data_IF_938736290474
#
_entry.id   IF_938736290474
#
_cell.length_a   1.000
_cell.length_b   1.000
_cell.length_c   1.000
_cell.angle_alpha   90.00
_cell.angle_beta   90.00
_cell.angle_gamma   90.00
#
_symmetry.space_group_name_H-M   'P 1'
#
loop_
_entity.id
_entity.type
_entity.pdbx_description
1 polymer ?
#
# COMPACT_ATOMS: atom_id res chain seq x y z
N UNK A 1 -31.74 35.01 -60.18
CA UNK A 1 -32.49 33.65 -58.58
C UNK A 1 -30.81 33.49 -58.21
N UNK A 2 -29.85 33.99 -59.01
CA UNK A 2 -28.46 34.01 -58.06
C UNK A 2 -28.53 35.26 -57.19
N UNK A 3 -28.42 36.42 -58.14
CA UNK A 3 -28.46 37.45 -57.21
C UNK A 3 -28.44 38.08 -55.65
N UNK A 4 -29.76 36.69 -55.47
CA UNK A 4 -30.36 37.52 -53.68
C UNK A 4 -28.92 36.49 -52.81
N UNK A 5 -28.58 35.68 -53.49
CA UNK A 5 -27.75 34.54 -52.69
C UNK A 5 -26.76 34.90 -52.32
N UNK A 6 -25.70 35.99 -52.85
CA UNK A 6 -24.45 36.43 -52.51
C UNK A 6 -24.49 37.06 -50.98
N UNK A 7 -25.74 38.44 -51.27
CA UNK A 7 -25.75 39.26 -49.93
C UNK A 7 -26.41 38.44 -48.65
N UNK A 8 -27.47 37.06 -48.79
CA UNK A 8 -27.86 36.33 -47.58
C UNK A 8 -26.94 35.76 -47.49
N UNK A 9 -25.35 34.68 -48.28
CA UNK A 9 -24.56 34.36 -48.23
C UNK A 9 -23.27 35.28 -46.52
N UNK A 10 -23.65 36.36 -47.21
CA UNK A 10 -22.50 37.70 -46.31
C UNK A 10 -23.14 37.48 -44.76
N UNK A 11 -24.24 37.73 -44.90
CA UNK A 11 -25.37 38.10 -43.44
C UNK A 11 -25.08 36.27 -42.36
N UNK A 12 -24.98 35.34 -43.49
CA UNK A 12 -25.35 34.13 -42.50
C UNK A 12 -23.98 33.80 -42.36
N UNK A 13 -22.87 33.84 -43.49
CA UNK A 13 -21.35 33.27 -43.12
C UNK A 13 -20.72 33.83 -41.73
N UNK A 14 -20.96 35.02 -41.21
CA UNK A 14 -20.31 34.92 -39.27
C UNK A 14 -20.82 33.52 -38.77
N UNK A 15 -22.01 33.64 -38.65
CA UNK A 15 -22.97 32.45 -37.99
C UNK A 15 -22.52 30.91 -38.16
N UNK A 16 -22.23 30.59 -39.22
CA UNK A 16 -21.25 29.72 -39.96
C UNK A 16 -20.25 29.03 -39.14
N UNK A 17 -19.41 29.89 -39.06
CA UNK A 17 -17.86 30.77 -39.22
C UNK A 17 -18.09 30.37 -37.17
N UNK A 18 -19.00 30.66 -36.78
CA UNK A 18 -19.33 31.05 -35.20
C UNK A 18 -18.96 29.26 -34.70
N UNK A 19 -20.38 28.89 -35.88
CA UNK A 19 -20.57 27.42 -35.48
C UNK A 19 -19.35 26.42 -35.67
N UNK A 20 -19.01 26.28 -36.75
CA UNK A 20 -17.63 25.56 -36.76
C UNK A 20 -16.58 25.88 -35.77
N UNK A 21 -16.23 26.94 -35.65
CA UNK A 21 -15.38 27.35 -34.68
C UNK A 21 -15.52 27.05 -33.42
N UNK A 22 -16.69 26.50 -32.86
CA UNK A 22 -17.04 26.35 -31.69
C UNK A 22 -16.59 24.95 -31.76
N UNK A 23 -17.48 24.48 -32.91
CA UNK A 23 -17.43 22.79 -32.92
C UNK A 23 -15.89 22.26 -32.83
N UNK A 24 -14.78 22.73 -33.60
CA UNK A 24 -13.62 22.90 -33.55
C UNK A 24 -12.70 22.73 -32.24
N UNK A 25 -13.23 24.16 -31.49
CA UNK A 25 -13.05 24.14 -30.39
C UNK A 25 -12.63 23.34 -29.04
N UNK A 26 -14.61 22.52 -29.66
CA UNK A 26 -15.18 21.76 -28.37
C UNK A 26 -14.58 20.10 -28.46
N UNK A 27 -14.27 19.99 -30.30
CA UNK A 27 -13.44 18.68 -30.24
C UNK A 27 -11.88 18.99 -30.07
N UNK A 28 -11.48 19.78 -30.12
CA UNK A 28 -9.70 20.26 -29.63
C UNK A 28 -9.56 19.90 -28.18
N UNK A 29 -10.83 20.75 -27.58
CA UNK A 29 -10.56 20.59 -26.03
C UNK A 29 -10.48 19.33 -25.26
N UNK A 30 -12.18 18.65 -25.71
CA UNK A 30 -12.11 17.54 -25.45
C UNK A 30 -11.21 16.48 -25.59
N UNK A 31 -10.17 16.26 -26.91
CA UNK A 31 -9.47 15.26 -27.39
C UNK A 31 -8.38 15.93 -26.39
N UNK A 32 -8.05 16.70 -25.97
CA UNK A 32 -6.91 17.30 -25.23
C UNK A 32 -7.41 16.81 -23.65
N UNK A 33 -8.72 16.51 -23.57
CA UNK A 33 -9.19 16.38 -21.74
C UNK A 33 -8.92 15.04 -21.91
N UNK A 34 -9.71 14.10 -23.05
CA UNK A 34 -9.98 12.57 -22.82
C UNK A 34 -8.70 11.96 -23.10
N UNK A 35 -7.56 12.51 -23.52
CA UNK A 35 -5.87 12.15 -23.70
C UNK A 35 -5.78 12.62 -21.94
N UNK A 36 -6.04 13.35 -21.73
CA UNK A 36 -5.19 13.32 -20.16
C UNK A 36 -6.03 12.52 -19.27
N UNK A 37 -7.16 12.74 -19.23
CA UNK A 37 -8.33 11.76 -18.66
C UNK A 37 -7.68 10.25 -18.43
N UNK A 38 -7.67 9.77 -20.09
CA UNK A 38 -7.01 8.18 -19.91
C UNK A 38 -5.34 7.91 -19.19
N UNK A 39 -4.07 9.10 -20.05
CA UNK A 39 -3.20 9.42 -19.61
C UNK A 39 -3.45 9.23 -17.86
N UNK A 40 -3.87 9.86 -16.91
CA UNK A 40 -3.95 9.82 -15.36
C UNK A 40 -4.72 8.38 -15.20
N UNK A 41 -5.65 8.37 -15.93
CA UNK A 41 -6.50 6.77 -15.37
C UNK A 41 -5.51 5.65 -15.31
N UNK A 42 -4.59 5.53 -16.69
CA UNK A 42 -3.61 4.39 -16.56
C UNK A 42 -2.46 4.33 -15.57
N UNK A 43 -2.14 5.63 -15.26
CA UNK A 43 -0.93 5.81 -14.15
C UNK A 43 -1.53 5.58 -12.85
N UNK A 44 -3.23 6.13 -12.57
CA UNK A 44 -3.61 5.67 -11.45
C UNK A 44 -3.63 4.53 -11.13
N UNK A 45 -4.12 3.68 -11.81
CA UNK A 45 -4.51 1.72 -12.06
C UNK A 45 -2.85 1.66 -11.64
N UNK A 46 -1.59 1.96 -12.28
CA UNK A 46 -0.18 1.67 -12.04
C UNK A 46 0.02 2.03 -10.94
N UNK A 47 -0.16 2.86 -10.47
CA UNK A 47 0.38 3.36 -9.23
C UNK A 47 -0.49 2.37 -8.11
N UNK A 48 -2.40 2.54 -8.22
CA UNK A 48 -2.86 1.69 -7.12
C UNK A 48 -2.31 0.30 -7.16
N UNK A 49 -2.22 -0.24 -7.90
CA UNK A 49 -1.84 -1.86 -8.13
C UNK A 49 -0.49 -2.06 -7.71
N UNK A 50 0.35 -1.10 -7.88
CA UNK A 50 1.75 -1.02 -7.10
C UNK A 50 1.75 -1.42 -5.33
N UNK A 51 0.70 -0.51 -4.87
CA UNK A 51 0.44 0.45 -4.00
C UNK A 51 0.04 -1.23 -2.97
N UNK A 52 -1.32 -1.65 -4.07
CA UNK A 52 -1.84 -2.64 -3.22
C UNK A 52 -0.73 -4.36 -3.33
N UNK A 53 0.07 -4.23 -4.15
CA UNK A 53 1.01 -5.53 -4.11
C UNK A 53 1.96 -5.06 -2.86
N UNK A 54 2.45 -3.99 -3.03
CA UNK A 54 3.11 -3.34 -1.52
C UNK A 54 2.33 -4.10 -0.04
N UNK A 55 1.35 -3.60 0.13
CA UNK A 55 0.66 -4.12 1.40
C UNK A 55 0.26 -5.40 1.48
N UNK A 56 0.27 -5.98 0.21
CA UNK A 56 -0.16 -7.67 0.08
C UNK A 56 1.30 -8.07 0.76
N UNK A 57 2.00 -7.56 0.37
CA UNK A 57 3.60 -8.12 0.80
C UNK A 57 3.95 -7.67 2.15
N UNK A 58 3.40 -6.55 2.66
CA UNK A 58 3.70 -6.10 3.82
C UNK A 58 3.09 -6.99 4.94
N UNK A 59 1.74 -7.66 4.68
CA UNK A 59 1.12 -8.48 5.26
C UNK A 59 1.73 -10.41 5.30
N UNK A 60 1.65 -10.18 4.08
CA UNK A 60 2.30 -11.79 3.95
C UNK A 60 3.55 -12.33 4.77
N UNK A 61 4.78 -11.01 4.68
CA UNK A 61 6.09 -10.78 5.88
C UNK A 61 5.73 -10.55 7.01
N UNK A 62 4.87 -9.87 7.49
CA UNK A 62 4.27 -10.05 9.24
C UNK A 62 3.93 -11.06 9.32
N UNK A 63 2.95 -11.82 8.51
CA UNK A 63 2.38 -13.12 8.95
C UNK A 63 3.45 -14.22 8.53
N UNK A 64 4.84 -14.69 7.99
CA UNK A 64 5.30 -15.32 7.56
C UNK A 64 6.48 -15.40 9.18
N UNK A 65 7.16 -13.89 9.01
CA UNK A 65 7.68 -13.61 10.69
C UNK A 65 6.68 -14.26 11.97
N UNK A 66 5.67 -14.35 11.87
CA UNK A 66 5.03 -14.22 13.37
C UNK A 66 4.82 -16.05 13.55
N UNK A 67 4.63 -16.62 12.09
CA UNK A 67 4.89 -17.91 11.64
C UNK A 67 6.31 -18.59 12.18
N UNK A 68 7.43 -18.02 11.74
CA UNK A 68 8.74 -18.40 12.14
C UNK A 68 8.85 -18.45 13.50
N UNK A 69 9.02 -17.31 14.04
CA UNK A 69 8.73 -17.06 15.86
C UNK A 69 7.93 -18.13 16.36
N UNK A 70 7.25 -18.31 15.95
CA UNK A 70 6.25 -19.15 16.57
C UNK A 70 6.72 -20.57 16.67
N UNK A 71 7.15 -21.24 15.24
CA UNK A 71 8.33 -22.20 15.55
C UNK A 71 9.13 -22.31 16.32
N UNK A 72 9.60 -21.44 16.04
CA UNK A 72 11.12 -21.08 16.60
C UNK A 72 11.09 -21.16 18.31
N UNK A 73 9.69 -20.44 18.22
CA UNK A 73 9.72 -21.03 20.15
C UNK A 73 9.62 -22.37 20.58
N UNK A 74 8.78 -23.17 19.78
CA UNK A 74 8.71 -24.81 20.28
C UNK A 74 9.90 -25.64 19.64
N UNK A 75 10.54 -25.47 18.48
CA UNK A 75 11.38 -26.56 17.94
C UNK A 75 12.29 -25.55 17.40
N UNK A 76 12.82 -24.74 17.66
CA UNK A 76 13.69 -24.16 17.00
C UNK A 76 15.10 -24.41 17.75
N UNK A 77 16.22 -24.06 16.46
CA UNK A 77 17.95 -24.69 17.24
C UNK A 77 17.91 -23.11 16.92
N UNK A 78 19.44 -22.97 17.72
CA UNK A 78 20.41 -21.58 17.54
C UNK A 78 20.50 -21.21 16.24
N UNK A 79 20.93 -21.85 15.57
CA UNK A 79 21.55 -21.86 13.90
C UNK A 79 20.31 -21.30 13.24
N UNK A 80 18.91 -21.76 13.56
CA UNK A 80 17.41 -20.59 13.21
C UNK A 80 17.99 -18.91 13.29
N UNK A 81 18.28 -18.82 14.58
CA UNK A 81 18.66 -17.92 14.66
C UNK A 81 18.48 -16.53 13.85
N UNK A 82 20.27 -17.03 12.78
CA UNK A 82 20.47 -16.13 12.21
C UNK A 82 19.46 -15.59 10.79
N UNK A 83 18.59 -17.08 10.53
CA UNK A 83 17.29 -16.98 9.32
C UNK A 83 16.35 -15.99 9.95
N UNK A 84 16.06 -15.90 11.25
CA UNK A 84 15.13 -14.83 11.64
C UNK A 84 15.37 -13.55 12.23
N UNK A 85 16.59 -13.11 12.26
CA UNK A 85 17.07 -11.57 12.11
C UNK A 85 17.40 -11.30 10.95
N UNK A 86 17.26 -12.13 9.61
CA UNK A 86 17.77 -11.80 8.39
C UNK A 86 16.33 -11.30 7.79
N UNK A 87 15.11 -12.51 7.50
CA UNK A 87 14.04 -11.91 7.75
C UNK A 87 13.54 -10.69 8.83
N UNK A 88 13.71 -10.53 9.28
CA UNK A 88 13.09 -9.25 10.21
C UNK A 88 13.99 -7.94 9.83
N UNK A 89 15.39 -7.98 8.96
CA UNK A 89 15.89 -6.86 8.18
C UNK A 89 15.62 -7.12 7.19
N UNK A 90 14.92 -8.14 6.70
CA UNK A 90 14.34 -8.05 5.11
C UNK A 90 12.74 -7.53 4.97
N UNK A 91 12.33 -8.10 5.96
CA UNK A 91 11.16 -6.43 6.04
C UNK A 91 11.19 -5.14 6.34
N UNK A 92 12.01 -4.95 7.18
CA UNK A 92 12.70 -2.81 7.42
C UNK A 92 13.10 -2.84 5.88
N UNK A 93 14.22 -3.33 5.21
CA UNK A 93 14.62 -3.10 3.92
C UNK A 93 13.45 -2.63 3.30
N UNK A 94 12.28 -3.75 2.70
CA UNK A 94 10.67 -3.80 2.12
C UNK A 94 10.77 -2.78 2.10
N UNK A 95 10.08 -1.86 3.71
CA UNK A 95 9.10 -0.90 3.90
C UNK A 95 10.10 0.90 3.93
N UNK A 96 11.58 0.26 3.70
CA UNK A 96 12.24 1.64 3.48
C UNK A 96 12.24 1.68 1.94
N UNK A 97 12.53 0.55 1.37
CA UNK A 97 12.04 0.55 -0.01
C UNK A 97 11.37 1.01 -0.76
N UNK A 98 9.94 0.62 -0.26
CA UNK A 98 8.81 0.96 -0.35
C UNK A 98 8.07 2.52 0.29
N UNK A 99 8.80 2.79 0.83
CA UNK A 99 8.58 4.19 2.14
C UNK A 99 7.32 4.91 0.74
N UNK A 100 7.66 5.81 -0.35
CA UNK A 100 6.96 6.66 -1.03
C UNK A 100 5.66 5.88 -1.33
N UNK A 101 5.17 4.70 -1.29
CA UNK A 101 4.20 4.05 -0.98
C UNK A 101 3.19 4.02 0.36
N UNK A 102 4.03 4.32 1.41
CA UNK A 102 3.52 3.97 2.57
C UNK A 102 3.23 5.57 3.29
N UNK A 103 2.26 5.40 4.10
CA UNK A 103 1.65 6.51 4.91
C UNK A 103 2.75 6.87 6.25
N UNK A 104 2.82 7.94 7.08
CA UNK A 104 3.85 8.23 8.16
C UNK A 104 3.54 7.42 8.89
N UNK A 105 1.85 6.99 9.13
CA UNK A 105 1.48 6.65 10.22
C UNK A 105 1.59 4.64 10.26
N UNK A 106 1.79 4.50 9.00
CA UNK A 106 2.24 2.95 7.98
C UNK A 106 3.76 2.90 8.74
N UNK A 107 4.25 3.68 8.34
CA UNK A 107 6.10 3.32 8.93
C UNK A 107 6.31 3.35 10.19
N UNK A 108 5.16 4.38 11.27
CA UNK A 108 5.39 4.32 12.39
C UNK A 108 5.34 2.29 12.85
N UNK A 109 3.87 2.32 12.30
CA UNK A 109 3.50 0.88 12.68
C UNK A 109 4.44 -0.39 12.34
N UNK A 110 5.28 -0.12 11.24
CA UNK A 110 6.18 -0.87 10.61
C UNK A 110 7.73 -1.34 11.87
N UNK A 111 7.85 0.60 11.82
CA UNK A 111 9.12 0.59 12.95
C UNK A 111 8.62 -0.27 14.51
N UNK A 112 7.41 0.26 14.75
CA UNK A 112 6.93 -0.43 16.34
C UNK A 112 7.13 -2.12 15.79
N UNK A 113 6.13 -2.90 15.05
CA UNK A 113 6.18 -4.39 14.34
C UNK A 113 8.14 -4.12 14.43
N UNK A 114 9.04 -3.68 14.23
CA UNK A 114 10.07 -4.32 13.96
C UNK A 114 10.74 -4.60 15.57
N UNK A 115 10.36 -3.48 16.41
CA UNK A 115 10.91 -3.34 17.61
C UNK A 115 10.13 -4.69 18.71
N UNK A 116 8.51 -4.88 18.02
CA UNK A 116 7.70 -6.31 18.76
C UNK A 116 8.66 -7.53 18.35
N UNK A 117 8.77 -7.45 17.26
CA UNK A 117 9.67 -8.94 16.30
C UNK A 117 11.20 -9.34 16.94
N UNK A 118 11.81 -8.27 17.07
CA UNK A 118 13.25 -8.36 17.56
C UNK A 118 12.78 -8.31 19.35
N UNK A 119 11.97 -8.00 20.08
CA UNK A 119 12.05 -8.39 21.32
C UNK A 119 11.48 -9.33 21.71
N UNK A 120 10.67 -10.46 20.53
CA UNK A 120 10.19 -11.67 21.06
C UNK A 120 11.57 -12.68 20.49
N UNK A 121 11.93 -12.04 19.32
CA UNK A 121 13.20 -12.69 18.67
C UNK A 121 14.52 -12.89 20.19
N UNK A 122 14.95 -11.99 20.70
CA UNK A 122 15.74 -12.25 21.81
C UNK A 122 15.25 -12.49 22.61
N UNK A 123 14.24 -12.72 23.21
CA UNK A 123 13.56 -13.53 24.21
C UNK A 123 13.62 -15.06 24.39
N UNK A 124 13.10 -15.30 22.80
CA UNK A 124 13.31 -16.63 22.54
C UNK A 124 14.51 -17.66 22.39
N UNK A 125 15.86 -16.37 21.52
CA UNK A 125 17.09 -16.80 21.43
C UNK A 125 17.56 -16.92 22.46
N UNK A 126 17.95 -15.71 23.73
CA UNK A 126 17.70 -16.01 24.79
C UNK A 126 18.32 -17.25 25.61
N UNK A 127 17.02 -18.13 25.46
CA UNK A 127 16.09 -19.18 26.33
C UNK A 127 17.25 -20.37 25.51
N UNK A 128 16.54 -20.13 24.19
CA UNK A 128 17.28 -21.59 23.02
C UNK A 128 18.90 -21.23 23.15
N UNK A 129 19.24 -20.63 22.84
CA UNK A 129 20.81 -20.67 23.10
C UNK A 129 21.74 -20.64 24.22
N UNK A 130 20.84 -20.31 25.72
CA UNK A 130 21.80 -20.50 26.75
C UNK A 130 21.17 -21.25 27.69
N UNK A 131 19.81 -21.92 27.38
CA UNK A 131 19.53 -22.87 28.63
C UNK A 131 19.36 -22.18 30.02
N UNK A 132 19.06 -20.67 29.39
CA UNK A 132 19.12 -20.00 30.97
C UNK A 132 17.55 -20.07 31.63
N UNK A 133 17.48 -21.02 32.41
CA UNK A 133 15.96 -21.16 33.08
C UNK A 133 15.56 -20.24 33.86
N UNK A 134 16.20 -19.14 34.48
CA UNK A 134 15.54 -17.72 35.16
C UNK A 134 15.29 -16.80 34.48
N UNK A 135 15.13 -16.75 32.89
CA UNK A 135 14.30 -16.33 31.87
C UNK A 135 13.03 -16.98 31.61
N UNK A 136 12.64 -17.74 32.17
CA UNK A 136 11.65 -18.34 31.27
C UNK A 136 10.01 -17.80 31.90
N UNK A 137 10.24 -16.62 32.59
CA UNK A 137 8.86 -15.64 32.80
C UNK A 137 8.53 -15.02 31.22
N UNK A 138 10.36 -13.76 31.04
CA UNK A 138 9.91 -13.48 29.45
C UNK A 138 10.15 -14.15 28.43
N UNK A 139 10.64 -15.65 27.84
CA UNK A 139 10.14 -16.45 27.17
C UNK A 139 8.59 -16.25 26.59
N UNK A 140 7.90 -17.16 28.01
CA UNK A 140 6.54 -17.12 28.34
C UNK A 140 5.52 -15.37 27.54
N UNK A 141 6.16 -14.78 28.36
CA UNK A 141 5.85 -13.47 27.95
C UNK A 141 5.75 -12.90 26.46
N UNK A 142 6.68 -13.03 25.53
CA UNK A 142 7.58 -12.99 24.43
C UNK A 142 6.45 -13.90 23.88
N UNK A 143 5.96 -14.82 24.09
CA UNK A 143 5.41 -16.25 23.47
C UNK A 143 3.40 -15.25 23.61
N UNK A 144 3.41 -14.89 24.34
CA UNK A 144 2.06 -14.45 24.79
C UNK A 144 1.81 -13.09 23.81
N UNK A 145 2.76 -12.56 23.64
CA UNK A 145 2.89 -11.45 23.12
C UNK A 145 2.68 -11.86 21.69
N UNK A 146 3.47 -12.50 21.17
CA UNK A 146 2.74 -13.07 19.75
C UNK A 146 1.62 -13.56 18.83
N UNK A 147 1.01 -13.92 20.21
CA UNK A 147 -0.65 -15.13 20.23
C UNK A 147 -1.47 -13.50 20.96
N UNK A 148 -0.98 -12.97 21.07
CA UNK A 148 -1.60 -11.26 21.35
C UNK A 148 -1.56 -10.68 19.83
N UNK A 149 -2.89 -10.89 19.51
CA UNK A 149 -2.68 -10.07 17.76
C UNK A 149 -2.52 -8.63 18.08
N UNK A 150 -2.29 -7.78 18.92
CA UNK A 150 -2.12 -6.84 19.05
C UNK A 150 -1.42 -5.61 17.88
N UNK A 151 0.29 -5.63 18.01
CA UNK A 151 0.56 -4.81 17.54
C UNK A 151 0.29 -5.37 15.36
N UNK A 152 0.15 -6.47 15.51
CA UNK A 152 -0.32 -7.29 14.16
C UNK A 152 -1.47 -6.45 13.36
N UNK A 153 -2.36 -6.60 14.24
CA UNK A 153 -3.88 -5.94 13.74
C UNK A 153 -4.35 -4.53 13.57
N UNK A 154 -2.84 -3.66 14.05
CA UNK A 154 -3.13 -2.26 13.76
C UNK A 154 -2.79 -2.31 12.58
N UNK A 155 -1.49 -2.89 11.80
CA UNK A 155 -0.89 -3.13 10.93
C UNK A 155 -2.03 -3.19 9.54
N UNK A 156 -2.61 -4.49 10.11
CA UNK A 156 -3.96 -4.69 9.21
C UNK A 156 -4.84 -3.93 9.06
N UNK A 157 -5.53 -3.31 10.22
CA UNK A 157 -6.69 -2.41 9.82
C UNK A 157 -6.37 -1.69 9.47
N UNK A 158 -5.35 -0.95 9.67
CA UNK A 158 -4.29 0.04 9.06
C UNK A 158 -4.56 -0.07 7.17
N UNK A 159 -3.88 -0.73 6.72
CA UNK A 159 -3.61 -1.43 6.02
C UNK A 159 -5.04 -1.50 5.16
N UNK A 160 -5.93 -2.05 5.39
CA UNK A 160 -7.19 -2.02 5.11
C UNK A 160 -8.15 -0.97 4.86
N UNK A 161 -8.13 -0.01 6.00
CA UNK A 161 -8.32 1.49 5.97
C UNK A 161 -7.97 1.65 4.70
N UNK A 162 -6.82 2.07 4.55
CA UNK A 162 -5.82 2.43 3.75
C UNK A 162 -6.43 2.14 2.03
N UNK A 163 -6.47 1.00 2.03
CA UNK A 163 -7.07 0.23 0.98
C UNK A 163 -8.43 0.80 0.40
N UNK A 164 -9.23 0.41 1.22
CA UNK A 164 -10.94 1.16 1.28
C UNK A 164 -10.93 2.38 0.88
N UNK A 165 -9.74 3.73 1.50
CA UNK A 165 -10.09 4.98 1.05
C UNK A 165 -9.52 5.52 -0.17
N UNK A 166 -7.99 4.19 -0.75
CA UNK A 166 -8.04 4.50 -2.23
C UNK A 166 -9.34 3.86 -3.32
N UNK A 167 -10.03 3.14 -2.93
CA UNK A 167 -10.93 2.60 -3.75
C UNK A 167 -12.46 3.51 -3.73
N UNK A 168 -12.07 3.93 -2.58
CA UNK A 168 -13.43 5.41 -2.40
C UNK A 168 -14.67 4.08 -2.13
N UNK A 169 -14.54 3.58 -1.31
CA UNK A 169 -15.77 2.42 -0.18
C UNK A 169 -15.69 2.77 0.71
N UNK A 170 -15.13 3.47 1.62
CA UNK A 170 -15.30 4.12 3.08
C UNK A 170 -16.87 3.48 3.44
N UNK A 171 -17.42 4.20 2.64
CA UNK A 171 -18.82 4.23 3.01
C UNK A 171 -19.65 3.54 2.59
N UNK A 172 -19.48 2.52 1.65
CA UNK A 172 -20.00 0.64 1.22
C UNK A 172 -20.42 0.21 2.73
N UNK A 173 -20.53 0.47 3.56
CA UNK A 173 -21.68 -0.42 4.82
C UNK A 173 -22.58 -1.04 4.25
N UNK A 174 -22.65 -2.51 4.16
CA UNK A 174 -23.46 -3.12 4.37
C UNK A 174 -24.63 -3.45 5.27
#
# INVERSE_FOLDING_TARGET
MIENFLPLLEKISPAIITILGNLIFYLWIKGKVDKSLEKNKIAYGGIFKEKVNIYRELLERTYGLKKELSRFQYVGVKEDGTVIMEKINDYIQFASINQPFLSKEMLSDVNTLRTEFQDVFDNFYKHIANSDSTQLNNFFQAGNKLRANEPFKEIEDRIVTEMRRDLKIENFDA
#
